data_IF_733699258795
#
_entry.id   IF_733699258795
#
_cell.length_a   1.000
_cell.length_b   1.000
_cell.length_c   1.000
_cell.angle_alpha   90.00
_cell.angle_beta   90.00
_cell.angle_gamma   90.00
#
_symmetry.space_group_name_H-M   'P 1'
#
loop_
_entity.id
_entity.type
_entity.pdbx_description
1 polymer ?
#
# COMPACT_ATOMS: atom_id res chain seq x y z
N UNK A 1 1.17 -7.58 -23.59
CA UNK A 1 1.36 -8.20 -22.02
C UNK A 1 1.49 -6.61 -21.20
N UNK A 2 0.59 -7.15 -20.32
CA UNK A 2 0.63 -6.46 -19.19
C UNK A 2 1.75 -6.35 -18.19
N UNK A 3 2.13 -4.90 -18.41
CA UNK A 3 3.75 -4.96 -17.26
C UNK A 3 3.46 -5.11 -16.21
N UNK A 4 4.51 -5.91 -15.54
CA UNK A 4 4.13 -6.54 -13.82
C UNK A 4 4.70 -5.25 -13.12
N UNK A 5 4.31 -4.17 -13.22
CA UNK A 5 5.13 -2.55 -12.56
C UNK A 5 4.03 -2.36 -11.15
N UNK A 6 3.53 -2.92 -11.42
CA UNK A 6 2.40 -2.48 -9.99
C UNK A 6 3.34 -3.36 -8.27
N UNK A 7 3.70 -2.26 -7.81
CA UNK A 7 3.97 -2.41 -6.32
C UNK A 7 2.74 -2.30 -5.26
N UNK A 8 2.57 -3.26 -4.45
CA UNK A 8 1.71 -3.20 -3.48
C UNK A 8 2.61 -2.86 -2.06
N UNK A 9 1.89 -2.29 -1.04
CA UNK A 9 2.65 -1.34 -0.36
C UNK A 9 1.53 -1.21 1.01
N UNK A 10 2.39 -1.64 2.54
CA UNK A 10 1.62 -1.29 4.34
C UNK A 10 2.55 0.17 4.27
N UNK A 11 2.16 1.05 4.21
CA UNK A 11 2.52 2.11 4.83
C UNK A 11 2.30 1.80 6.35
N UNK A 12 3.22 1.45 7.30
CA UNK A 12 3.87 1.66 8.83
C UNK A 12 4.25 2.78 9.18
N UNK A 13 3.95 3.08 10.13
CA UNK A 13 3.75 3.95 11.33
C UNK A 13 3.78 3.38 12.97
N UNK A 14 5.06 3.07 13.37
CA UNK A 14 5.59 2.62 14.25
C UNK A 14 5.47 0.73 14.01
N UNK A 15 4.24 0.47 15.16
CA UNK A 15 3.63 -0.53 15.08
C UNK A 15 2.32 -1.46 14.85
N UNK A 16 2.15 0.78 13.85
CA UNK A 16 0.42 0.24 13.14
C UNK A 16 0.56 0.80 11.58
N UNK A 17 -0.38 -0.13 11.18
CA UNK A 17 -0.12 0.13 9.34
C UNK A 17 -1.72 1.48 9.24
N UNK A 18 -1.07 2.45 8.64
CA UNK A 18 -1.59 3.52 8.50
C UNK A 18 -2.30 3.67 7.29
N UNK A 19 -1.76 3.12 6.51
CA UNK A 19 -2.08 3.30 4.70
C UNK A 19 -1.82 2.23 4.21
N UNK A 20 -2.83 1.38 3.72
CA UNK A 20 -2.30 0.49 2.11
C UNK A 20 -3.02 1.09 1.01
N UNK A 21 -1.65 0.63 0.23
CA UNK A 21 -1.84 1.02 -0.79
C UNK A 21 -1.41 0.39 -2.34
N UNK A 22 -1.39 1.20 -3.40
CA UNK A 22 -0.44 0.13 -4.89
C UNK A 22 -0.12 1.03 -5.29
N UNK A 23 1.02 1.44 -6.08
CA UNK A 23 2.13 1.89 -6.05
C UNK A 23 3.25 1.86 -7.65
N UNK A 24 3.66 2.51 -8.45
CA UNK A 24 4.42 1.76 -9.48
C UNK A 24 5.89 2.45 -9.08
N UNK A 25 5.61 3.32 -8.16
CA UNK A 25 7.44 3.85 -7.80
C UNK A 25 6.84 3.91 -6.26
N UNK A 26 7.51 3.24 -5.26
CA UNK A 26 8.15 3.20 -3.92
C UNK A 26 8.66 4.34 -3.18
N UNK A 27 9.62 4.64 -3.86
CA UNK A 27 10.44 5.84 -3.40
C UNK A 27 9.81 7.12 -3.39
N UNK A 28 8.97 7.81 -4.22
CA UNK A 28 8.53 8.59 -4.80
C UNK A 28 7.15 9.09 -3.47
N UNK A 29 6.59 7.45 -3.03
CA UNK A 29 5.36 7.25 -2.43
C UNK A 29 6.36 7.40 -1.00
N UNK A 30 7.07 7.10 -0.60
CA UNK A 30 7.35 7.11 0.73
C UNK A 30 8.02 8.73 0.96
N UNK A 31 8.80 9.06 0.31
CA UNK A 31 9.29 10.05 0.86
C UNK A 31 7.85 11.51 0.66
N UNK A 32 6.85 11.54 -0.16
CA UNK A 32 5.59 11.77 -0.06
C UNK A 32 4.61 11.88 1.15
N UNK A 33 4.63 10.37 2.00
CA UNK A 33 4.12 10.06 3.26
C UNK A 33 5.50 10.33 4.25
N UNK A 34 6.66 10.73 3.75
CA UNK A 34 7.80 11.30 4.82
C UNK A 34 7.71 12.46 5.09
N UNK A 35 7.01 13.11 4.66
CA UNK A 35 6.87 14.62 4.40
C UNK A 35 5.80 14.87 5.39
N UNK A 36 4.38 14.12 5.96
CA UNK A 36 3.32 14.05 7.07
C UNK A 36 4.11 13.77 8.21
N UNK A 37 4.82 12.35 7.80
CA UNK A 37 4.90 11.40 9.11
C UNK A 37 6.52 10.39 8.92
N UNK A 38 7.12 11.60 9.14
CA UNK A 38 8.67 11.30 9.31
C UNK A 38 9.34 10.40 10.07
N UNK A 39 8.08 9.56 10.62
CA UNK A 39 8.86 8.18 11.40
C UNK A 39 8.25 6.84 10.46
N UNK A 40 7.22 7.48 9.59
CA UNK A 40 6.71 6.78 9.32
C UNK A 40 7.57 5.56 7.90
N UNK A 41 7.26 4.80 7.44
CA UNK A 41 7.92 4.10 6.37
C UNK A 41 6.93 2.96 5.90
N UNK A 42 7.08 2.49 4.00
CA UNK A 42 6.73 2.08 3.08
C UNK A 42 7.08 0.47 3.27
N UNK A 43 6.39 -0.14 3.81
CA UNK A 43 6.73 -1.49 3.54
C UNK A 43 5.79 -2.61 1.64
N UNK A 44 7.14 -2.97 1.57
CA UNK A 44 6.16 -3.43 0.04
C UNK A 44 5.87 -5.10 0.53
N UNK A 45 4.33 -5.00 0.04
CA UNK A 45 3.90 -6.46 0.64
C UNK A 45 3.50 -7.06 -0.74
N UNK A 46 4.40 -8.23 -0.41
CA UNK A 46 4.31 -9.55 -1.61
C UNK A 46 5.22 -9.34 -3.01
N UNK A 47 4.86 -9.82 -4.08
CA UNK A 47 5.48 -9.64 -5.08
C UNK A 47 4.78 -8.67 -6.42
N UNK A 48 5.77 -7.83 -6.78
CA UNK A 48 5.15 -7.17 -8.15
C UNK A 48 3.66 -8.12 -9.05
N UNK A 49 2.74 -7.16 -9.29
CA UNK A 49 1.54 -7.75 -9.66
C UNK A 49 1.33 -6.72 -10.92
N UNK A 50 0.22 -7.65 -11.59
CA UNK A 50 -0.31 -6.73 -12.66
C UNK A 50 -1.20 -5.52 -11.86
N UNK A 51 -1.77 -4.57 -12.61
CA UNK A 51 -2.59 -3.37 -12.24
C UNK A 51 -3.58 -3.87 -11.74
N UNK A 52 -4.66 -4.71 -12.56
CA UNK A 52 -5.69 -5.39 -12.20
C UNK A 52 -5.58 -6.42 -10.73
N UNK A 53 -4.48 -6.94 -10.77
CA UNK A 53 -4.79 -7.92 -9.70
C UNK A 53 -3.74 -7.16 -8.01
N UNK A 54 -3.03 -5.98 -8.43
CA UNK A 54 -3.19 -4.75 -7.23
C UNK A 54 -4.34 -4.54 -6.85
N UNK A 55 -5.04 -3.32 -8.28
CA UNK A 55 -6.61 -3.21 -7.56
C UNK A 55 -7.20 -4.02 -7.04
N UNK A 56 -7.47 -5.13 -7.39
CA UNK A 56 -8.01 -6.58 -6.77
C UNK A 56 -7.99 -6.50 -5.27
N UNK A 57 -6.37 -6.37 -5.29
CA UNK A 57 -5.54 -6.53 -3.62
C UNK A 57 -6.16 -6.03 -2.86
N UNK A 58 -6.43 -4.05 -3.37
CA UNK A 58 -6.06 -3.08 -2.36
C UNK A 58 -7.85 -3.18 -2.11
N UNK A 59 -9.06 -3.04 -3.04
CA UNK A 59 -10.38 -3.43 -2.76
C UNK A 59 -10.41 -4.28 -1.65
N UNK A 60 -9.75 -5.52 -1.88
CA UNK A 60 -9.96 -7.12 -0.83
C UNK A 60 -9.23 -5.87 0.52
N UNK A 61 -8.38 -5.57 0.32
CA UNK A 61 -7.76 -4.79 1.84
C UNK A 61 -8.63 -3.74 2.39
N UNK A 62 -9.58 -2.79 2.19
CA UNK A 62 -10.28 -1.64 2.18
C UNK A 62 -11.24 -2.61 3.25
N UNK A 63 -12.04 -3.69 2.59
CA UNK A 63 -13.14 -4.56 2.83
C UNK A 63 -12.64 -4.93 4.37
N UNK A 64 -11.19 -5.61 4.79
CA UNK A 64 -10.35 -6.28 5.99
C UNK A 64 -10.28 -4.87 6.89
N UNK A 65 -10.22 -3.56 6.48
CA UNK A 65 -10.21 -3.01 7.57
C UNK A 65 -10.94 -1.91 8.41
N UNK A 66 -12.38 -2.22 7.59
CA UNK A 66 -13.73 -1.67 8.05
C UNK A 66 -14.06 -2.83 8.92
N UNK A 67 -13.83 -2.42 10.62
CA UNK A 67 -14.85 -3.33 11.60
C UNK A 67 -16.08 -2.76 11.30
N UNK A 68 -17.13 -3.66 10.70
CA UNK A 68 -18.53 -3.32 11.00
C UNK A 68 -18.83 -2.75 12.17
N UNK A 69 -19.23 -1.50 12.83
CA UNK A 69 -19.66 -0.70 14.05
C UNK A 69 -20.80 -1.37 14.10
N UNK A 70 -21.21 -2.25 15.08
CA UNK A 70 -22.19 -3.37 15.63
C UNK A 70 -23.14 -2.10 16.26
#
# INVERSE_FOLDING_TARGET
>A
MAKRNIYKYDFKLGNKILHSGITNDMERREKEHQIGWPSGHIVQVGNRTTRKAAEDWEDSKHKTITPKQK
#
